data_IF_302311640147
#
_entry.id   IF_302311640147
#
_cell.length_a   1.000
_cell.length_b   1.000
_cell.length_c   1.000
_cell.angle_alpha   90.00
_cell.angle_beta   90.00
_cell.angle_gamma   90.00
#
_symmetry.space_group_name_H-M   'P 1'
#
loop_
_entity.id
_entity.type
_entity.pdbx_description
1 polymer ?
#
# COMPACT_ATOMS: atom_id res chain seq x y z
N UNK A 1 17.65 16.95 -13.76
CA UNK A 1 17.45 16.00 -13.55
C UNK A 1 16.38 14.70 -12.94
N UNK A 2 15.84 13.73 -13.11
CA UNK A 2 14.84 13.19 -12.33
C UNK A 2 15.48 12.96 -10.61
N UNK A 3 14.48 13.17 -9.79
CA UNK A 3 15.06 12.69 -8.71
C UNK A 3 15.43 10.87 -8.67
N UNK A 4 15.90 10.85 -7.42
CA UNK A 4 16.02 9.32 -7.40
C UNK A 4 15.17 8.53 -6.91
N UNK A 5 15.13 7.26 -6.96
CA UNK A 5 13.63 6.70 -6.72
C UNK A 5 13.85 6.19 -5.04
N UNK A 6 12.65 6.50 -4.61
CA UNK A 6 12.53 6.10 -3.33
C UNK A 6 13.09 4.77 -3.12
N UNK A 7 13.51 4.53 -1.31
CA UNK A 7 14.25 3.06 -1.38
C UNK A 7 13.11 2.88 -0.42
N UNK A 8 13.41 1.55 0.56
CA UNK A 8 12.83 1.23 1.54
C UNK A 8 11.54 0.99 1.61
N UNK A 9 10.79 0.84 0.55
CA UNK A 9 9.15 1.16 0.67
C UNK A 9 8.88 0.14 1.53
N UNK A 10 7.78 0.19 2.41
CA UNK A 10 7.26 -0.46 3.05
C UNK A 10 5.77 -0.42 3.59
N UNK A 11 5.31 -1.61 3.43
CA UNK A 11 4.09 -1.64 3.58
C UNK A 11 3.43 -2.78 4.98
N UNK A 12 2.97 -1.94 6.00
CA UNK A 12 2.88 -2.47 7.35
C UNK A 12 3.54 -3.79 7.50
N UNK A 13 4.45 -4.30 8.18
CA UNK A 13 5.18 -5.49 7.85
C UNK A 13 5.42 -6.78 7.15
N UNK A 14 5.39 -6.19 5.96
CA UNK A 14 5.22 -7.09 4.77
C UNK A 14 6.09 -8.18 4.47
N UNK A 15 5.94 -9.46 5.13
CA UNK A 15 6.37 -10.59 4.08
C UNK A 15 5.02 -11.60 4.55
N UNK A 16 4.31 -11.73 3.40
CA UNK A 16 2.99 -12.54 3.34
C UNK A 16 1.62 -12.41 4.05
N UNK A 17 1.89 -10.44 4.70
CA UNK A 17 0.49 -10.39 5.36
C UNK A 17 -0.49 -10.80 4.27
N UNK A 18 -1.63 -10.90 5.34
CA UNK A 18 -3.55 -10.61 4.85
C UNK A 18 -3.75 -9.68 5.77
N UNK A 19 -4.67 -8.69 4.41
CA UNK A 19 -5.09 -7.85 4.91
C UNK A 19 -6.97 -7.87 5.01
N UNK A 20 -7.74 -7.07 5.97
CA UNK A 20 -8.95 -6.84 5.57
C UNK A 20 -9.27 -5.73 4.77
N UNK A 21 -10.53 -5.80 3.75
CA UNK A 21 -10.95 -5.02 3.44
C UNK A 21 -11.42 -3.95 4.75
N UNK A 22 -11.42 -2.36 4.49
CA UNK A 22 -11.47 -1.50 5.73
C UNK A 22 -10.37 -1.02 6.33
N UNK A 23 -9.22 -1.77 6.46
CA UNK A 23 -8.39 -1.44 7.51
C UNK A 23 -7.44 -0.56 6.82
N UNK A 24 -6.74 -0.09 7.90
CA UNK A 24 -6.03 1.03 7.07
C UNK A 24 -4.33 0.47 7.70
N UNK A 25 -3.96 0.78 6.30
CA UNK A 25 -2.34 0.46 6.10
C UNK A 25 -1.40 1.66 6.44
N UNK A 26 -0.56 1.67 7.11
CA UNK A 26 0.84 2.76 7.09
C UNK A 26 1.46 1.81 5.67
N UNK A 27 1.99 3.70 4.51
CA UNK A 27 2.80 3.13 3.48
C UNK A 27 3.77 4.19 3.86
N UNK A 28 5.14 3.49 3.82
CA UNK A 28 6.39 4.50 4.26
C UNK A 28 7.39 4.14 3.00
N UNK A 29 8.73 5.47 3.11
CA UNK A 29 9.57 4.90 2.49
C UNK A 29 10.98 6.12 2.80
N UNK A 30 12.06 5.87 2.53
CA UNK A 30 12.85 6.68 2.93
C UNK A 30 12.84 7.67 1.65
N UNK A 31 13.15 8.75 1.78
CA UNK A 31 13.42 10.12 1.08
C UNK A 31 14.19 10.13 -0.03
N UNK A 32 13.93 10.75 -0.97
CA UNK A 32 15.08 10.64 -2.38
C UNK A 32 15.47 12.08 -1.87
N UNK A 33 16.89 12.29 -2.99
CA UNK A 33 17.20 13.30 -3.36
C UNK A 33 17.14 13.60 -4.83
N UNK A 34 17.59 15.21 -4.93
CA UNK A 34 17.46 15.60 -6.56
C UNK A 34 18.85 16.18 -6.64
N UNK A 35 19.74 15.67 -7.78
CA UNK A 35 20.79 16.78 -7.92
C UNK A 35 21.20 17.84 -8.01
N UNK A 36 19.67 18.89 -8.72
CA UNK A 36 19.94 19.89 -8.63
C UNK A 36 19.33 21.06 -7.46
N UNK A 37 18.99 19.78 -6.15
CA UNK A 37 18.28 20.43 -4.89
C UNK A 37 17.28 21.05 -5.10
N UNK A 38 16.50 20.65 -5.94
CA UNK A 38 14.96 20.91 -6.37
C UNK A 38 14.08 20.22 -5.62
N UNK A 39 12.99 20.67 -4.96
CA UNK A 39 11.50 20.16 -4.02
C UNK A 39 11.29 19.00 -4.32
N UNK A 40 11.17 18.02 -3.63
CA UNK A 40 10.53 16.74 -4.09
C UNK A 40 9.40 16.45 -3.56
N UNK A 41 8.43 16.14 -4.10
CA UNK A 41 6.89 15.62 -3.83
C UNK A 41 6.89 13.95 -3.87
N UNK A 42 5.69 13.27 -3.38
CA UNK A 42 5.63 11.90 -3.69
C UNK A 42 3.86 11.31 -4.74
N UNK A 43 4.24 11.15 -5.31
CA UNK A 43 2.97 9.67 -5.90
C UNK A 43 2.87 8.59 -5.44
N UNK A 44 1.71 8.27 -4.63
CA UNK A 44 1.15 6.83 -4.85
C UNK A 44 0.26 6.29 -4.44
N UNK A 45 0.19 5.16 -5.96
CA UNK A 45 -0.66 4.54 -5.94
C UNK A 45 -0.82 3.14 -5.67
N UNK A 46 -1.93 2.43 -4.96
CA UNK A 46 -2.43 1.08 -5.33
C UNK A 46 -3.27 0.11 -6.37
N UNK A 47 -2.33 -0.76 -6.50
CA UNK A 47 -3.18 -1.75 -7.66
C UNK A 47 -3.98 -2.60 -7.23
N UNK A 48 -5.06 -2.71 -7.36
CA UNK A 48 -6.05 -3.46 -7.38
C UNK A 48 -6.03 -4.89 -7.58
N UNK A 49 -5.36 -5.07 -8.20
CA UNK A 49 -5.17 -6.48 -9.43
C UNK A 49 -6.28 -5.55 -10.90
N UNK A 50 -7.09 -4.60 -11.19
CA UNK A 50 -7.57 -3.72 -12.26
C UNK A 50 -6.17 -3.00 -13.21
N UNK A 51 -5.91 -2.06 -11.83
CA UNK A 51 -5.64 -0.77 -12.50
C UNK A 51 -4.84 -0.04 -11.53
N UNK A 52 -4.03 0.57 -11.58
CA UNK A 52 -3.49 1.90 -10.66
C UNK A 52 -4.32 2.55 -9.91
N UNK A 53 -4.21 2.82 -8.83
CA UNK A 53 -5.40 4.08 -8.31
C UNK A 53 -4.36 4.93 -7.34
N UNK A 54 -4.42 6.75 -7.68
CA UNK A 54 -3.98 6.77 -6.74
C UNK A 54 -4.25 7.23 -5.28
N UNK A 55 -3.67 6.82 -4.42
CA UNK A 55 -3.58 6.97 -2.99
C UNK A 55 -3.49 8.21 -2.36
N UNK A 56 -1.81 9.10 -2.94
CA UNK A 56 -1.51 10.06 -2.30
C UNK A 56 -0.94 10.85 -3.58
N UNK A 57 -0.76 12.57 -4.18
CA UNK A 57 -0.30 12.66 -5.16
C UNK A 57 0.07 14.15 -4.41
N UNK A 58 1.13 14.68 -4.86
CA UNK A 58 2.13 15.62 -4.72
C UNK A 58 2.33 16.03 -3.01
N UNK A 59 2.90 15.03 -2.11
CA UNK A 59 2.67 14.40 -0.51
C UNK A 59 4.28 15.17 -0.61
N UNK A 60 4.38 15.55 0.03
CA UNK A 60 5.86 16.12 0.87
C UNK A 60 6.74 15.15 2.22
N UNK A 61 5.55 14.57 2.34
CA UNK A 61 5.63 13.07 3.83
C UNK A 61 6.23 12.21 2.89
N UNK A 62 6.93 11.49 3.83
CA UNK A 62 7.57 10.05 3.67
C UNK A 62 6.54 8.82 3.90
N UNK A 63 5.18 8.88 4.14
CA UNK A 63 4.43 8.08 4.89
C UNK A 63 3.16 8.92 4.23
N UNK A 64 2.19 7.50 4.20
CA UNK A 64 0.67 7.69 3.97
C UNK A 64 -0.06 6.49 4.61
N UNK A 65 -1.04 7.07 5.22
CA UNK A 65 -2.14 6.37 5.93
C UNK A 65 -3.01 6.06 4.29
N UNK A 66 -3.64 4.47 4.17
CA UNK A 66 -4.65 4.11 3.44
C UNK A 66 -5.78 3.49 3.90
N UNK A 67 -7.14 3.62 3.69
CA UNK A 67 -8.22 2.66 4.17
C UNK A 67 -7.81 2.05 3.01
N UNK A 68 -7.87 0.37 3.23
CA UNK A 68 -8.38 -0.46 2.07
C UNK A 68 -9.72 -0.32 1.56
N UNK A 69 -9.90 -0.67 0.21
CA UNK A 69 -11.38 -0.06 -0.25
C UNK A 69 -12.34 -1.00 0.24
N UNK A 70 -13.76 -1.16 0.73
CA UNK A 70 -14.59 -1.80 1.08
C UNK A 70 -14.93 -3.33 -0.19
N UNK A 71 -14.86 -4.10 -0.09
CA UNK A 71 -15.72 -5.59 -0.65
C UNK A 71 -14.28 -6.31 -1.98
N UNK A 72 -13.11 -5.92 -1.53
CA UNK A 72 -11.82 -6.48 -2.28
C UNK A 72 -11.80 -7.91 -1.75
N UNK A 73 -11.60 -8.92 -2.54
CA UNK A 73 -11.19 -10.32 -2.73
C UNK A 73 -10.32 -10.57 -3.35
N UNK A 74 -8.67 -9.82 -3.34
CA UNK A 74 -7.43 -9.86 -4.25
C UNK A 74 -6.51 -10.45 -3.59
N UNK A 75 -5.46 -11.30 -4.40
CA UNK A 75 -4.18 -11.84 -3.67
C UNK A 75 -2.97 -11.15 -4.35
N UNK A 76 -2.75 -10.57 -5.33
CA UNK A 76 -2.17 -9.45 -5.92
C UNK A 76 -1.95 -8.05 -5.58
N UNK A 77 -2.49 -7.05 -4.47
CA UNK A 77 -2.75 -6.17 -4.36
C UNK A 77 -1.22 -5.75 -4.31
N UNK A 78 -0.86 -4.28 -4.43
CA UNK A 78 0.83 -3.53 -4.57
C UNK A 78 0.39 -2.13 -4.58
N UNK A 79 1.57 -1.94 -3.54
CA UNK A 79 1.95 -0.29 -4.00
C UNK A 79 3.00 0.19 -4.84
N UNK A 80 2.97 1.51 -4.92
CA UNK A 80 4.10 2.07 -5.78
C UNK A 80 4.00 3.40 -5.64
N UNK A 81 5.74 3.80 -5.35
CA UNK A 81 5.57 5.12 -5.10
C UNK A 81 6.77 5.46 -5.97
N UNK A 82 6.95 7.21 -6.41
CA UNK A 82 7.84 7.39 -7.20
C UNK A 82 7.65 9.11 -6.49
N UNK A 83 9.21 9.60 -7.06
CA UNK A 83 9.36 11.10 -6.57
C UNK A 83 9.49 11.78 -7.77
N UNK A 84 8.54 12.83 -7.46
CA UNK A 84 8.32 13.89 -8.35
C UNK A 84 9.43 15.64 -8.16
N UNK A 85 10.05 16.52 -9.02
CA UNK A 85 10.76 17.67 -9.07
C UNK A 85 9.54 18.30 -8.89
N UNK A 86 10.35 19.82 -8.63
CA UNK A 86 9.21 20.75 -8.92
C UNK A 86 8.89 21.44 -10.61
N UNK A 87 9.61 20.69 -11.05
CA UNK A 87 9.57 20.98 -13.02
C UNK A 87 9.18 19.52 -13.55
N UNK A 88 8.29 18.89 -13.34
CA UNK A 88 7.65 18.12 -12.91
C UNK A 88 8.46 16.04 -13.93
N UNK A 89 9.61 16.39 -13.90
CA UNK A 89 10.40 15.67 -13.70
C UNK A 89 10.04 14.28 -12.77
N UNK A 90 10.48 12.99 -12.98
CA UNK A 90 9.88 12.17 -12.24
C UNK A 90 11.05 10.86 -12.10
N UNK A 91 10.93 10.57 -10.92
CA UNK A 91 11.36 8.89 -10.86
C UNK A 91 10.91 7.85 -11.52
N UNK A 92 11.64 6.70 -12.03
CA UNK A 92 10.64 5.53 -11.80
C UNK A 92 10.17 5.10 -10.79
N UNK A 93 9.18 4.30 -10.72
CA UNK A 93 9.05 4.00 -9.59
C UNK A 93 9.23 2.92 -8.78
N UNK A 94 9.09 2.92 -7.26
CA UNK A 94 9.27 1.63 -6.57
C UNK A 94 8.12 0.63 -6.17
N UNK A 95 8.07 -0.20 -6.77
CA UNK A 95 6.98 -0.92 -5.87
C UNK A 95 7.42 -2.19 -4.65
N UNK A 96 5.86 -2.25 -4.05
CA UNK A 96 6.14 -3.45 -3.14
C UNK A 96 6.42 -4.84 -3.74
N UNK A 97 6.35 -5.62 -2.74
CA UNK A 97 5.97 -7.14 -2.74
C UNK A 97 4.74 -7.14 -2.72
N UNK A 98 3.69 -8.21 -3.37
CA UNK A 98 2.43 -8.27 -3.63
C UNK A 98 1.97 -8.50 -2.11
N UNK A 99 0.72 -8.11 -1.80
CA UNK A 99 -0.23 -8.86 -0.16
C UNK A 99 -1.69 -8.71 -0.66
N UNK A 100 -2.38 -9.88 0.17
CA UNK A 100 -3.74 -10.13 0.00
C UNK A 100 -4.42 -9.50 0.96
N UNK A 101 -5.66 -8.43 0.35
CA UNK A 101 -6.47 -8.23 0.91
C UNK A 101 -7.63 -9.03 0.64
N UNK A 102 -8.20 -9.17 1.77
CA UNK A 102 -9.68 -10.25 1.76
C UNK A 102 -10.82 -9.47 2.64
N UNK A 103 -12.36 -9.96 1.71
CA UNK A 103 -13.41 -8.74 2.25
C UNK A 103 -13.59 -9.61 3.66
N UNK A 104 -12.84 -10.77 4.25
CA UNK A 104 -12.92 -11.75 5.64
C UNK A 104 -12.31 -12.75 5.43
N UNK A 105 -11.76 -13.06 6.82
CA UNK A 105 -10.99 -14.37 6.27
C UNK A 105 -11.86 -15.34 7.13
N UNK A 106 -11.76 -16.27 6.87
CA UNK A 106 -12.11 -18.07 7.06
C UNK A 106 -10.57 -18.53 7.97
N UNK A 107 -10.94 -19.06 9.15
CA UNK A 107 -9.95 -19.42 10.03
C UNK A 107 -11.18 -20.65 10.61
N UNK A 108 -10.20 -22.12 10.01
CA UNK A 108 -11.00 -23.37 10.31
C UNK A 108 -9.94 -23.95 10.80
N UNK A 109 -10.22 -24.00 12.41
CA UNK A 109 -9.13 -25.33 13.20
C UNK A 109 -10.08 -26.22 14.07
N UNK A 110 -9.32 -27.03 13.25
CA UNK A 110 -9.50 -28.62 13.98
C UNK A 110 -10.88 -28.42 14.14
N UNK A 111 -12.11 -28.78 13.03
CA UNK A 111 -12.95 -29.80 13.15
C UNK A 111 -14.63 -29.58 13.10
N UNK A 112 -14.92 -28.30 14.28
CA UNK A 112 -15.97 -28.04 13.78
C UNK A 112 -16.99 -26.56 13.75
N UNK A 113 -15.73 -25.21 14.46
CA UNK A 113 -15.93 -23.69 14.79
C UNK A 113 -15.54 -23.36 13.42
N UNK A 114 -16.14 -22.56 13.13
CA UNK A 114 -16.28 -21.62 11.90
C UNK A 114 -16.27 -20.25 12.63
N UNK A 115 -14.96 -19.58 12.47
CA UNK A 115 -14.89 -18.25 12.91
C UNK A 115 -14.59 -17.20 11.69
N UNK A 116 -15.37 -16.43 11.55
CA UNK A 116 -15.35 -15.16 10.63
C UNK A 116 -14.71 -14.42 11.48
N UNK A 117 -13.84 -13.63 11.15
CA UNK A 117 -13.47 -12.54 11.22
C UNK A 117 -14.06 -10.80 10.38
N UNK A 118 -14.76 -10.33 10.99
CA UNK A 118 -15.95 -9.22 10.26
C UNK A 118 -15.94 -7.89 11.10
N UNK A 119 -15.83 -6.80 10.44
CA UNK A 119 -15.88 -5.32 11.46
C UNK A 119 -15.28 -5.55 12.41
N UNK A 120 -14.11 -5.63 12.54
CA UNK A 120 -13.09 -6.10 13.78
C UNK A 120 -13.47 -6.61 15.12
N UNK A 121 -14.35 -7.78 14.52
CA UNK A 121 -14.57 -8.67 15.47
C UNK A 121 -14.90 -10.48 15.51
N UNK A 122 -14.54 -11.37 16.10
CA UNK A 122 -14.64 -12.62 16.08
C UNK A 122 -16.08 -12.70 16.13
N UNK A 123 -16.77 -13.48 14.92
CA UNK A 123 -18.28 -14.16 14.92
C UNK A 123 -17.88 -15.19 14.73
N UNK A 124 -18.66 -16.22 15.58
CA UNK A 124 -19.05 -18.04 15.53
C UNK A 124 -20.10 -18.00 14.53
N UNK A 125 -20.02 -18.76 13.87
CA UNK A 125 -21.07 -18.97 13.32
C UNK A 125 -21.74 -20.77 12.88
#
# INVERSE_FOLDING_TARGET
MPPTVPTNLKVTASTNSVYLTGETITVSWDASTDPEEEAITYDVDFYNESSWVPIASKTTDVSVEYKLPDGLNITNAKIRVRAVDNNTATSAYQESSAFTVRKQLLLVEDGEVIRVYQDGAWISI
#
